data_IF_490032578565
#
_entry.id   IF_490032578565
#
_cell.length_a   1.000
_cell.length_b   1.000
_cell.length_c   1.000
_cell.angle_alpha   90.00
_cell.angle_beta   90.00
_cell.angle_gamma   90.00
#
_symmetry.space_group_name_H-M   'P 1'
#
loop_
_entity.id
_entity.type
_entity.pdbx_description
1 polymer ?
2 non-polymer ?
3 non-polymer ?
4 non-polymer ?
5 water ?
#
# COMPACT_ATOMS: atom_id res chain seq x y z
N UNK A 1 -15.54 9.25 -6.07
CA UNK A 1 -15.18 8.69 -4.75
C UNK A 1 -15.70 7.26 -4.54
N UNK A 2 -14.82 6.36 -4.15
CA UNK A 2 -15.07 4.93 -4.03
C UNK A 2 -15.34 4.69 -2.56
N UNK A 3 -15.93 3.58 -2.26
CA UNK A 3 -16.16 3.17 -0.87
C UNK A 3 -15.01 2.27 -0.44
N UNK A 4 -14.48 2.46 0.77
CA UNK A 4 -13.48 1.55 1.33
C UNK A 4 -14.15 0.64 2.37
N UNK A 5 -13.69 -0.60 2.50
CA UNK A 5 -12.58 -1.16 1.70
C UNK A 5 -12.91 -1.37 0.22
N UNK A 6 -11.89 -1.20 -0.61
CA UNK A 6 -11.99 -1.28 -2.06
C UNK A 6 -11.06 -2.39 -2.55
N UNK A 7 -11.52 -3.16 -3.54
CA UNK A 7 -10.66 -4.13 -4.20
C UNK A 7 -10.36 -3.65 -5.61
N UNK A 8 -9.08 -3.51 -5.93
CA UNK A 8 -8.61 -3.27 -7.29
C UNK A 8 -8.16 -4.60 -7.87
N UNK A 9 -8.84 -5.15 -8.86
CA UNK A 9 -8.35 -6.38 -9.51
C UNK A 9 -7.03 -6.11 -10.20
N UNK A 10 -6.15 -7.10 -10.14
CA UNK A 10 -4.86 -7.06 -10.82
C UNK A 10 -4.79 -8.34 -11.63
N UNK A 11 -5.58 -8.45 -12.72
CA UNK A 11 -5.60 -9.71 -13.45
C UNK A 11 -4.29 -9.96 -14.10
N UNK A 12 -3.82 -11.19 -14.01
CA UNK A 12 -2.47 -11.46 -14.47
C UNK A 12 -1.43 -10.94 -13.51
N UNK A 13 -1.84 -10.43 -12.34
CA UNK A 13 -0.93 -10.01 -11.30
C UNK A 13 -0.15 -8.78 -11.70
N UNK A 14 1.03 -8.70 -11.11
CA UNK A 14 1.90 -7.57 -11.33
C UNK A 14 3.12 -8.02 -12.13
N UNK A 15 3.85 -7.05 -12.67
CA UNK A 15 4.97 -7.33 -13.56
C UNK A 15 5.89 -6.14 -13.51
N UNK A 16 7.22 -6.33 -13.62
CA UNK A 16 8.08 -5.15 -13.61
C UNK A 16 7.63 -4.12 -14.60
N UNK A 17 7.75 -2.89 -14.18
CA UNK A 17 7.39 -1.71 -14.92
C UNK A 17 5.91 -1.35 -14.78
N UNK A 18 5.13 -2.15 -14.08
CA UNK A 18 3.78 -1.75 -13.76
C UNK A 18 3.80 -0.72 -12.63
N UNK A 19 2.99 0.32 -12.81
CA UNK A 19 2.89 1.42 -11.85
C UNK A 19 1.46 1.50 -11.38
N UNK A 20 1.23 1.27 -10.10
CA UNK A 20 -0.10 1.32 -9.50
C UNK A 20 -0.26 2.63 -8.76
N UNK A 21 -1.32 3.37 -9.06
CA UNK A 21 -1.55 4.68 -8.45
C UNK A 21 -2.84 4.64 -7.64
N UNK A 22 -2.75 5.10 -6.40
CA UNK A 22 -3.86 5.18 -5.48
C UNK A 22 -3.98 6.65 -5.08
N UNK A 23 -5.15 7.25 -5.35
CA UNK A 23 -5.42 8.65 -5.04
C UNK A 23 -6.50 8.74 -4.00
N UNK A 24 -6.27 9.55 -2.99
CA UNK A 24 -7.27 9.70 -1.97
C UNK A 24 -6.97 10.88 -1.07
N UNK A 25 -7.76 11.00 0.01
CA UNK A 25 -7.56 12.03 1.03
C UNK A 25 -7.62 11.36 2.40
N UNK A 26 -6.67 11.68 3.27
CA UNK A 26 -6.68 11.14 4.63
C UNK A 26 -7.81 11.80 5.41
N UNK A 27 -8.60 10.96 6.12
CA UNK A 27 -9.66 11.52 6.92
C UNK A 27 -9.10 12.32 8.09
N UNK A 28 -9.79 13.36 8.57
CA UNK A 28 -9.11 14.31 9.49
C UNK A 28 -8.57 13.68 10.81
N UNK A 29 -9.19 12.63 11.33
CA UNK A 29 -8.73 12.01 12.58
C UNK A 29 -8.26 10.59 12.36
N UNK A 30 -7.48 10.38 11.31
CA UNK A 30 -7.10 9.06 10.85
C UNK A 30 -6.20 8.37 11.86
N UNK A 31 -6.39 7.07 11.92
CA UNK A 31 -5.54 6.17 12.68
C UNK A 31 -4.65 5.27 11.83
N UNK A 32 -5.14 4.80 10.67
CA UNK A 32 -4.35 3.86 9.89
C UNK A 32 -4.88 3.84 8.47
N UNK A 33 -3.99 3.39 7.56
CA UNK A 33 -4.30 3.08 6.18
C UNK A 33 -3.68 1.71 5.90
N UNK A 34 -4.26 0.91 4.99
CA UNK A 34 -3.60 -0.33 4.59
C UNK A 34 -3.81 -0.56 3.09
N UNK A 35 -2.71 -0.90 2.40
CA UNK A 35 -2.71 -1.50 1.06
C UNK A 35 -2.27 -2.94 1.24
N UNK A 36 -3.02 -3.87 0.67
CA UNK A 36 -2.69 -5.30 0.72
C UNK A 36 -2.68 -5.91 -0.68
N UNK A 37 -1.47 -6.12 -1.21
CA UNK A 37 -1.30 -6.87 -2.46
C UNK A 37 -1.41 -8.33 -2.13
N UNK A 38 -2.44 -9.00 -2.64
CA UNK A 38 -2.78 -10.34 -2.24
C UNK A 38 -2.54 -11.36 -3.34
N UNK A 39 -2.07 -12.54 -2.90
CA UNK A 39 -2.02 -13.75 -3.71
C UNK A 39 -2.93 -14.74 -2.99
N UNK A 40 -4.17 -14.83 -3.43
CA UNK A 40 -5.15 -15.56 -2.62
C UNK A 40 -5.26 -14.93 -1.23
N UNK A 41 -5.18 -15.78 -0.19
CA UNK A 41 -5.21 -15.27 1.18
C UNK A 41 -3.86 -14.71 1.64
N UNK A 42 -2.78 -14.97 0.91
CA UNK A 42 -1.52 -14.45 1.32
C UNK A 42 -1.41 -12.99 0.96
N UNK A 43 -0.69 -12.25 1.76
CA UNK A 43 -0.47 -10.82 1.51
C UNK A 43 0.99 -10.71 1.11
N UNK A 44 1.25 -10.55 -0.18
CA UNK A 44 2.62 -10.39 -0.68
C UNK A 44 3.24 -9.14 -0.13
N UNK A 45 2.47 -8.04 -0.05
CA UNK A 45 3.01 -6.75 0.36
C UNK A 45 1.86 -6.01 1.04
N UNK A 46 2.03 -5.80 2.35
CA UNK A 46 1.16 -5.03 3.23
C UNK A 46 1.92 -3.73 3.49
N UNK A 47 1.29 -2.60 3.19
CA UNK A 47 1.81 -1.27 3.38
C UNK A 47 0.86 -0.56 4.31
N UNK A 48 1.30 -0.26 5.54
CA UNK A 48 0.41 0.11 6.63
C UNK A 48 0.89 1.34 7.38
N UNK A 49 0.57 2.53 6.89
CA UNK A 49 0.76 3.75 7.69
C UNK A 49 -0.07 3.73 8.94
N UNK A 50 0.61 3.96 10.08
CA UNK A 50 -0.02 4.02 11.39
C UNK A 50 0.22 5.42 11.94
N UNK A 51 -0.87 6.15 12.17
CA UNK A 51 -0.79 7.54 12.59
C UNK A 51 -0.54 7.70 14.09
N UNK A 52 -0.75 6.68 14.88
CA UNK A 52 -0.67 6.86 16.32
C UNK A 52 -0.34 5.53 16.94
N UNK A 53 0.87 5.07 16.69
CA UNK A 53 1.40 3.91 17.39
C UNK A 53 2.33 4.50 18.46
N UNK A 54 1.88 4.62 19.71
CA UNK A 54 2.68 5.31 20.74
C UNK A 54 2.97 6.77 20.41
N UNK A 55 1.94 7.50 19.97
CA UNK A 55 2.11 8.91 19.63
C UNK A 55 3.19 9.09 18.62
N UNK A 56 3.47 8.00 17.92
CA UNK A 56 4.43 7.98 16.86
C UNK A 56 3.70 7.62 15.57
N UNK A 57 4.13 8.25 14.51
CA UNK A 57 3.68 7.91 13.17
C UNK A 57 4.74 7.03 12.52
N UNK A 58 4.32 5.90 11.94
CA UNK A 58 5.27 4.96 11.37
C UNK A 58 4.56 4.22 10.25
N UNK A 59 5.32 3.83 9.22
CA UNK A 59 4.81 2.95 8.18
C UNK A 59 5.36 1.55 8.41
N UNK A 60 4.48 0.58 8.57
CA UNK A 60 4.82 -0.82 8.75
C UNK A 60 4.57 -1.55 7.44
N UNK A 61 5.55 -2.31 6.98
CA UNK A 61 5.40 -3.19 5.83
C UNK A 61 5.68 -4.62 6.24
N UNK A 62 4.98 -5.57 5.66
CA UNK A 62 5.16 -6.99 5.96
C UNK A 62 4.48 -7.83 4.90
N UNK A 63 4.60 -9.16 5.09
CA UNK A 63 4.01 -10.20 4.27
C UNK A 63 3.31 -11.19 5.18
N UNK A 64 2.16 -11.65 4.74
CA UNK A 64 1.39 -12.63 5.51
C UNK A 64 1.36 -13.92 4.68
N UNK A 65 1.85 -15.02 5.26
CA UNK A 65 1.89 -16.30 4.58
C UNK A 65 1.19 -17.32 5.46
N UNK A 66 0.21 -18.03 4.90
CA UNK A 66 -0.55 -19.00 5.67
C UNK A 66 -1.08 -18.37 6.95
N UNK A 67 -1.52 -17.12 6.84
CA UNK A 67 -2.16 -16.38 7.90
C UNK A 67 -1.19 -15.95 9.00
N UNK A 68 0.13 -16.01 8.77
CA UNK A 68 1.14 -15.61 9.73
C UNK A 68 1.94 -14.43 9.21
N UNK A 69 1.96 -13.32 9.96
CA UNK A 69 2.79 -12.19 9.55
C UNK A 69 4.25 -12.53 9.76
N UNK A 70 5.09 -12.06 8.84
CA UNK A 70 6.52 -12.25 8.88
C UNK A 70 7.20 -11.14 9.67
N UNK A 71 8.47 -10.94 9.36
CA UNK A 71 9.24 -9.89 10.01
C UNK A 71 8.96 -8.51 9.41
N UNK A 72 8.61 -7.56 10.27
CA UNK A 72 8.25 -6.23 9.82
C UNK A 72 9.46 -5.45 9.31
N UNK A 73 9.18 -4.55 8.37
CA UNK A 73 10.11 -3.51 7.93
C UNK A 73 9.41 -2.18 8.18
N UNK A 74 10.04 -1.25 8.89
CA UNK A 74 9.40 0.00 9.31
C UNK A 74 10.10 1.19 8.68
N UNK A 75 9.30 2.22 8.45
CA UNK A 75 9.79 3.47 7.88
C UNK A 75 9.19 4.61 8.69
N UNK A 76 10.05 5.48 9.25
CA UNK A 76 9.61 6.63 10.02
C UNK A 76 9.33 7.87 9.18
N UNK A 77 9.87 7.95 7.94
CA UNK A 77 9.43 9.00 7.03
C UNK A 77 7.96 8.80 6.77
N UNK A 78 7.16 9.89 6.94
CA UNK A 78 5.71 9.74 7.06
C UNK A 78 5.09 10.87 6.30
N UNK A 79 4.80 10.69 5.01
CA UNK A 79 4.33 11.81 4.18
C UNK A 79 2.84 12.10 4.27
N UNK A 80 2.05 11.26 4.89
CA UNK A 80 0.62 11.41 4.92
C UNK A 80 0.22 12.35 6.06
N UNK A 81 -0.87 13.09 5.87
CA UNK A 81 -1.32 14.02 6.89
C UNK A 81 -2.83 14.07 6.91
N UNK A 82 -3.39 14.05 8.11
CA UNK A 82 -4.84 14.04 8.24
C UNK A 82 -5.40 15.24 7.48
N UNK A 83 -6.45 14.99 6.71
CA UNK A 83 -7.13 16.00 5.94
C UNK A 83 -6.54 16.29 4.58
N UNK A 84 -5.39 15.73 4.25
CA UNK A 84 -4.78 16.13 3.00
C UNK A 84 -4.84 15.04 1.92
N UNK A 85 -4.89 15.48 0.67
CA UNK A 85 -4.89 14.55 -0.46
C UNK A 85 -3.52 13.95 -0.69
N UNK A 86 -3.48 12.69 -1.07
CA UNK A 86 -2.25 11.99 -1.32
C UNK A 86 -2.35 11.22 -2.63
N UNK A 87 -1.18 10.86 -3.13
CA UNK A 87 -1.02 9.91 -4.22
C UNK A 87 0.04 8.91 -3.80
N UNK A 88 -0.34 7.65 -3.73
CA UNK A 88 0.62 6.56 -3.53
C UNK A 88 0.88 5.93 -4.90
N UNK A 89 2.14 5.79 -5.27
CA UNK A 89 2.53 5.06 -6.49
C UNK A 89 3.41 3.88 -6.09
N UNK A 90 3.03 2.70 -6.52
CA UNK A 90 3.77 1.47 -6.28
C UNK A 90 4.30 1.07 -7.65
N UNK A 91 5.63 1.11 -7.82
CA UNK A 91 6.31 0.68 -9.03
C UNK A 91 6.84 -0.72 -8.76
N UNK A 92 6.42 -1.66 -9.59
CA UNK A 92 6.94 -3.01 -9.49
C UNK A 92 8.25 -3.12 -10.21
N UNK A 93 9.28 -3.56 -9.50
CA UNK A 93 10.58 -3.80 -10.09
C UNK A 93 10.91 -5.28 -9.93
N UNK A 94 11.99 -5.76 -10.58
CA UNK A 94 12.26 -7.21 -10.49
C UNK A 94 12.51 -7.69 -9.09
N UNK A 95 13.18 -6.91 -8.27
CA UNK A 95 13.52 -7.45 -6.97
C UNK A 95 12.71 -6.89 -5.83
N UNK A 96 11.93 -5.84 -6.08
CA UNK A 96 11.23 -5.16 -4.99
C UNK A 96 10.05 -4.35 -5.54
N UNK A 97 9.16 -3.95 -4.63
CA UNK A 97 8.26 -2.84 -4.85
C UNK A 97 8.94 -1.59 -4.44
N UNK A 98 8.77 -0.56 -5.23
CA UNK A 98 9.28 0.76 -4.93
C UNK A 98 8.08 1.69 -4.74
N UNK A 99 7.99 2.36 -3.60
CA UNK A 99 6.83 3.18 -3.25
C UNK A 99 7.25 4.64 -3.19
N UNK A 100 6.48 5.48 -3.88
CA UNK A 100 6.58 6.92 -3.82
C UNK A 100 5.25 7.49 -3.37
N UNK A 101 5.29 8.56 -2.61
CA UNK A 101 4.11 9.26 -2.16
C UNK A 101 4.25 10.71 -2.57
N UNK A 102 3.23 11.24 -3.21
CA UNK A 102 3.24 12.65 -3.64
C UNK A 102 4.52 12.95 -4.39
N UNK A 103 4.93 12.01 -5.26
CA UNK A 103 6.05 12.15 -6.17
C UNK A 103 7.40 12.18 -5.51
N UNK A 104 7.51 11.67 -4.29
CA UNK A 104 8.76 11.53 -3.58
C UNK A 104 8.98 10.08 -3.17
N UNK A 105 10.17 9.57 -3.46
CA UNK A 105 10.48 8.19 -3.07
C UNK A 105 10.34 8.03 -1.56
N UNK A 106 9.72 6.94 -1.15
CA UNK A 106 9.49 6.64 0.25
C UNK A 106 10.23 5.37 0.70
N UNK A 107 10.02 4.23 0.08
CA UNK A 107 10.63 3.00 0.56
C UNK A 107 10.65 1.98 -0.57
N UNK A 108 11.41 0.90 -0.33
CA UNK A 108 11.41 -0.30 -1.15
C UNK A 108 11.12 -1.50 -0.28
N UNK A 109 10.49 -2.50 -0.88
CA UNK A 109 10.15 -3.74 -0.17
C UNK A 109 10.49 -4.92 -1.05
N UNK A 110 11.52 -5.68 -0.67
CA UNK A 110 11.95 -6.81 -1.46
C UNK A 110 10.86 -7.87 -1.56
N UNK A 111 10.77 -8.53 -2.74
CA UNK A 111 9.75 -9.58 -2.94
C UNK A 111 10.05 -10.78 -2.05
N UNK A 112 9.12 -11.08 -1.18
CA UNK A 112 9.12 -12.33 -0.44
C UNK A 112 8.25 -13.35 -1.14
N UNK A 113 7.08 -12.93 -1.61
CA UNK A 113 6.24 -13.75 -2.50
C UNK A 113 6.81 -13.56 -3.88
N UNK A 114 7.23 -14.65 -4.49
CA UNK A 114 7.95 -14.62 -5.75
C UNK A 114 7.03 -14.76 -6.97
N UNK A 115 5.80 -15.23 -6.79
CA UNK A 115 4.90 -15.41 -7.94
C UNK A 115 4.09 -14.13 -8.22
N UNK A 116 4.75 -13.16 -8.87
CA UNK A 116 4.13 -11.85 -9.10
C UNK A 116 2.90 -11.92 -9.97
N UNK A 117 2.91 -12.77 -11.00
CA UNK A 117 1.70 -12.85 -11.90
C UNK A 117 0.55 -13.57 -11.23
N UNK A 118 0.63 -13.90 -9.94
CA UNK A 118 -0.52 -14.40 -9.17
C UNK A 118 -0.94 -13.49 -8.02
N UNK A 119 -0.33 -12.32 -7.93
CA UNK A 119 -0.74 -11.28 -6.97
C UNK A 119 -1.85 -10.51 -7.67
N UNK A 120 -3.06 -11.04 -7.59
CA UNK A 120 -4.14 -10.67 -8.49
C UNK A 120 -5.18 -9.74 -7.88
N UNK A 121 -4.93 -9.21 -6.66
CA UNK A 121 -5.83 -8.22 -6.08
C UNK A 121 -5.07 -7.25 -5.20
N UNK A 122 -5.46 -5.99 -5.20
CA UNK A 122 -4.99 -5.00 -4.25
C UNK A 122 -6.17 -4.53 -3.43
N UNK A 123 -6.12 -4.79 -2.13
CA UNK A 123 -7.12 -4.26 -1.21
C UNK A 123 -6.66 -2.94 -0.62
N UNK A 124 -7.57 -1.99 -0.55
CA UNK A 124 -7.29 -0.65 -0.06
C UNK A 124 -8.30 -0.37 1.06
N UNK A 125 -7.80 -0.07 2.25
CA UNK A 125 -8.65 0.12 3.42
C UNK A 125 -8.09 1.14 4.38
N UNK A 126 -8.94 1.50 5.34
CA UNK A 126 -8.62 2.35 6.43
C UNK A 126 -9.16 3.74 6.25
N UNK A 127 -8.51 4.71 6.88
CA UNK A 127 -9.14 5.98 7.26
C UNK A 127 -8.91 7.05 6.19
N UNK A 128 -9.46 6.74 5.02
CA UNK A 128 -9.29 7.56 3.84
C UNK A 128 -10.62 7.75 3.13
N UNK A 129 -10.68 8.81 2.35
CA UNK A 129 -11.64 8.93 1.26
C UNK A 129 -10.90 8.59 -0.04
N UNK A 130 -11.25 7.46 -0.63
CA UNK A 130 -10.53 6.96 -1.80
C UNK A 130 -11.15 7.53 -3.07
N UNK A 131 -10.33 8.22 -3.82
CA UNK A 131 -10.81 8.81 -5.08
C UNK A 131 -10.70 7.84 -6.24
N UNK A 132 -9.56 7.20 -6.41
CA UNK A 132 -9.38 6.29 -7.52
C UNK A 132 -8.19 5.37 -7.27
N UNK A 133 -8.20 4.25 -7.99
CA UNK A 133 -7.11 3.30 -7.94
C UNK A 133 -6.99 2.74 -9.34
N UNK A 134 -5.79 2.71 -9.89
CA UNK A 134 -5.59 2.26 -11.26
C UNK A 134 -4.14 1.88 -11.46
N UNK A 135 -3.80 1.37 -12.64
CA UNK A 135 -2.42 1.07 -12.94
C UNK A 135 -2.17 1.27 -14.42
N UNK A 136 -0.88 1.33 -14.76
CA UNK A 136 -0.45 1.40 -16.14
C UNK A 136 0.90 0.72 -16.26
N UNK A 137 1.31 0.46 -17.50
CA UNK A 137 2.74 0.30 -17.78
C UNK A 137 3.35 1.64 -18.18
N UNK A 138 4.39 2.05 -17.45
CA UNK A 138 5.17 3.23 -17.82
C UNK A 138 5.92 2.96 -19.13
X LIG B 1 -2.94 -0.14 12.18
X LIG B 1 -2.66 -1.48 12.78
X LIG B 1 -2.19 -2.53 13.12
X LIG C 1 -6.52 -2.99 10.05
X LIG C 1 -7.82 -3.50 9.93
X LIG C 1 -8.86 -3.15 10.84
X LIG C 1 -8.58 -2.30 11.94
X LIG C 1 -7.28 -1.81 12.12
X LIG C 1 -6.30 -2.15 11.17
X LIG C 1 -3.08 -4.47 10.32
X LIG C 1 -1.39 -5.78 12.62
X LIG C 1 -0.07 -6.35 13.18
X LIG C 1 1.88 -6.22 15.20
X LIG C 1 2.83 -5.17 15.79
X LIG C 1 4.04 -5.96 16.29
X LIG C 1 1.63 -10.17 16.66
X LIG C 1 1.56 -7.26 16.15
X LIG C 1 1.03 -6.02 12.31
X LIG C 1 3.27 -6.93 10.87
X LIG C 1 -0.36 -6.02 10.34
X LIG C 1 -1.56 -6.32 11.23
X LIG C 1 -4.27 -4.53 9.61
X LIG C 1 3.67 -7.05 17.31
X LIG C 1 2.72 -7.99 16.58
X LIG C 1 2.23 -9.16 17.47
X LIG C 1 0.88 -6.62 11.02
X LIG C 1 2.11 -6.37 10.25
X LIG C 1 -2.76 -5.78 10.60
X LIG C 1 -3.70 -6.58 10.02
X LIG C 1 -4.61 -5.85 9.49
X LIG C 1 -0.23 -4.62 10.17
X LIG C 1 -4.45 -2.11 8.93
X LIG C 1 -5.63 -3.76 7.63
X LIG C 1 -2.44 -6.21 13.45
X LIG C 1 3.25 -4.28 14.77
X LIG C 1 4.96 -5.08 16.93
X LIG C 1 4.82 -7.72 17.70
X LIG C 1 -5.19 -3.31 8.95
X LIG C 1 0.31 -5.48 14.75
X LIG C 1 -8.02 -4.09 9.24
X LIG C 1 -9.73 -3.46 10.73
X LIG C 1 -9.23 -2.09 12.55
X LIG C 1 -7.10 -1.26 12.86
X LIG C 1 -5.44 -1.80 11.28
X LIG C 1 -2.56 -3.74 10.58
X LIG C 1 -1.43 -4.81 12.61
X LIG C 1 -0.17 -7.28 13.41
X LIG C 1 2.25 -6.52 14.35
X LIG C 1 2.39 -4.68 16.49
X LIG C 1 4.43 -6.39 15.51
X LIG C 1 1.29 -10.80 17.14
X LIG C 1 3.35 -6.64 11.68
X LIG C 1 -0.47 -6.43 9.47
X LIG C 1 -1.59 -7.29 11.37
X LIG C 1 3.25 -6.71 18.11
X LIG C 1 3.20 -8.42 15.85
X LIG C 1 2.96 -9.56 17.97
X LIG C 1 1.59 -8.87 18.13
X LIG C 1 0.79 -7.59 11.04
X LIG C 1 2.20 -5.41 10.13
X LIG C 1 1.99 -6.73 9.36
X LIG C 1 0.47 -4.42 9.70
X LIG C 1 -2.55 -5.68 14.10
X LIG C 1 3.66 -4.66 14.13
X LIG C 1 5.50 -4.72 16.37
X LIG C 1 5.07 -7.47 18.48
X LIG D 1 18.19 -4.42 -3.28
#
# INVERSE_FOLDING_TARGET
PLIVPYNLPLPGGVVPRMLITILGTVKPNANRIALDFQRGNDVAFHFNPRFNENNRRVIVCNTKLDNNWGREERQSVFPFESGKPFKIQVLVEPDHFKVAVNDAHLLQYNHRVKKLNEISKLGISGDIDLTSASYTMI
SCN S C N
YJF C10 C11 C12 C13 C14 C15 C17 C18 C20 C22 C23 C25 O31 O32 O33 O36 C02 C03 C07 C27 C29 C30 C34 C35 N04 N05 N06 O01 O09 O16 O19 O24 O26 O28 S08 S21 H111 H121 H131 H141 H151 H171 H181 H201 H221 H231 H251 H311 H361 H021 H031 H271 H291 H301 H302 H341 H352 H351 H011 H191 H241 H261 H281
MG MG
#
